data_IF_109478584273
#
_entry.id   IF_109478584273
#
_cell.length_a   1.000
_cell.length_b   1.000
_cell.length_c   1.000
_cell.angle_alpha   90.00
_cell.angle_beta   90.00
_cell.angle_gamma   90.00
#
_symmetry.space_group_name_H-M   'P 1'
#
loop_
_entity.id
_entity.type
_entity.pdbx_description
1 polymer ?
#
# COMPACT_ATOMS: atom_id res chain seq x y z
N UNK A 1 -6.13 3.70 21.32
CA UNK A 1 -6.02 2.58 20.35
C UNK A 1 -4.84 2.71 19.26
N UNK A 2 -3.82 1.84 18.69
CA UNK A 2 -3.03 2.18 17.59
C UNK A 2 -3.39 0.84 16.65
N UNK A 3 -2.73 1.65 15.38
CA UNK A 3 -2.75 0.27 14.32
C UNK A 3 -1.55 -0.88 14.39
N UNK A 4 -1.69 -1.62 13.92
CA UNK A 4 -0.92 -2.53 13.73
C UNK A 4 0.19 -2.40 12.02
N UNK A 5 0.98 -2.53 12.39
CA UNK A 5 1.93 -2.43 11.10
C UNK A 5 2.12 -4.18 10.24
N UNK A 6 2.07 -3.99 8.97
CA UNK A 6 1.67 -5.02 8.20
C UNK A 6 3.60 -5.11 7.47
N UNK A 7 3.72 -6.00 7.44
CA UNK A 7 5.24 -5.91 6.65
C UNK A 7 5.67 -7.51 6.09
N UNK A 8 6.62 -7.90 5.52
CA UNK A 8 6.40 -9.15 4.93
C UNK A 8 7.34 -9.97 5.85
N UNK A 9 7.83 -9.73 6.71
CA UNK A 9 8.55 -10.62 7.77
C UNK A 9 7.33 -10.95 8.95
N UNK A 10 6.50 -9.66 9.69
CA UNK A 10 5.14 -10.40 10.00
C UNK A 10 4.19 -11.34 9.61
N UNK A 11 3.87 -11.16 8.41
CA UNK A 11 3.42 -11.92 7.67
C UNK A 11 3.94 -13.66 7.58
N UNK A 12 5.41 -13.57 7.35
CA UNK A 12 5.80 -14.81 7.67
C UNK A 12 5.96 -15.58 9.15
N UNK A 13 6.02 -14.49 10.01
CA UNK A 13 6.28 -15.03 11.31
C UNK A 13 4.60 -15.41 11.51
N UNK A 14 3.99 -14.93 11.18
CA UNK A 14 2.21 -15.35 11.31
C UNK A 14 2.19 -14.63 12.70
N UNK A 15 2.15 -13.42 12.85
CA UNK A 15 2.27 -12.25 13.87
C UNK A 15 0.73 -11.42 13.97
N UNK A 16 0.21 -11.72 12.51
CA UNK A 16 -0.90 -10.76 12.55
C UNK A 16 -2.05 -11.08 13.28
N UNK A 17 -2.52 -12.37 13.55
CA UNK A 17 -3.66 -13.25 14.34
C UNK A 17 -3.72 -12.24 15.77
N UNK A 18 -2.13 -12.70 16.45
CA UNK A 18 -2.11 -12.69 17.92
C UNK A 18 -2.45 -10.98 18.01
N UNK A 19 -1.47 -10.12 16.74
CA UNK A 19 -1.35 -8.89 16.97
C UNK A 19 -3.05 -8.18 17.04
N UNK A 20 -3.62 -8.81 16.31
CA UNK A 20 -5.38 -8.15 15.97
C UNK A 20 -6.07 -8.85 17.35
N UNK A 21 -5.68 -9.94 18.01
CA UNK A 21 -6.31 -10.48 19.00
C UNK A 21 -6.39 -9.32 20.04
N UNK A 22 -5.74 -8.35 20.28
CA UNK A 22 -5.38 -7.36 21.02
C UNK A 22 -6.08 -6.35 21.23
N UNK A 23 -6.94 -6.14 22.19
CA UNK A 23 -8.01 -5.11 22.10
C UNK A 23 -7.89 -3.39 21.71
N UNK A 24 -7.00 -2.95 21.81
CA UNK A 24 -6.15 -1.76 21.71
C UNK A 24 -5.96 -1.54 20.33
N UNK A 25 -5.45 -2.55 19.41
CA UNK A 25 -5.03 -2.64 17.87
C UNK A 25 -6.63 -2.43 17.14
N UNK A 26 -6.89 -1.20 16.27
CA UNK A 26 -8.08 -0.68 15.97
C UNK A 26 -7.92 -1.25 14.72
N UNK A 27 -6.86 -1.98 13.92
CA UNK A 27 -6.73 -2.52 12.48
C UNK A 27 -5.08 -3.10 12.30
N UNK A 28 -5.21 -2.71 11.01
CA UNK A 28 -4.03 -2.97 10.10
C UNK A 28 -3.72 -2.17 9.06
N UNK A 29 -2.20 -1.84 8.63
CA UNK A 29 -2.17 -0.65 7.99
C UNK A 29 -0.95 -1.21 7.17
N UNK A 30 -1.38 -1.27 5.74
CA UNK A 30 0.11 -1.64 4.84
C UNK A 30 0.41 -0.63 3.82
N UNK A 31 1.39 -0.85 3.02
CA UNK A 31 2.03 -0.34 2.08
C UNK A 31 1.94 -0.99 0.86
N UNK A 32 1.80 -0.60 0.05
CA UNK A 32 1.97 -1.82 -1.50
C UNK A 32 2.91 -0.70 -2.27
N UNK A 33 3.53 0.69 -2.08
CA UNK A 33 4.54 0.97 -2.54
C UNK A 33 6.15 1.25 -1.87
N UNK A 34 6.97 0.94 -2.85
CA UNK A 34 8.12 0.48 -2.15
C UNK A 34 8.52 1.98 -1.39
N UNK A 35 9.10 1.72 -0.09
CA UNK A 35 9.39 2.62 0.73
C UNK A 35 10.93 3.04 1.06
N UNK A 36 11.03 4.41 1.50
CA UNK A 36 12.50 4.56 1.26
C UNK A 36 13.45 3.94 2.39
N UNK A 37 14.85 3.50 1.94
CA UNK A 37 15.17 2.59 2.61
C UNK A 37 15.32 3.07 4.23
N UNK A 38 15.13 4.47 4.31
CA UNK A 38 15.25 4.94 6.05
C UNK A 38 13.97 4.45 6.84
N UNK A 39 13.42 3.98 6.23
CA UNK A 39 11.69 3.76 6.58
C UNK A 39 12.15 2.15 7.56
N UNK A 40 13.46 1.35 7.10
CA UNK A 40 14.12 0.11 7.96
C UNK A 40 12.66 -1.18 8.41
N UNK A 41 12.07 -1.10 6.58
CA UNK A 41 10.54 -1.99 6.81
C UNK A 41 10.52 -1.82 4.85
N UNK A 42 10.11 -3.32 4.78
CA UNK A 42 9.45 -3.19 3.12
C UNK A 42 7.84 -3.03 3.33
N UNK A 43 7.42 -2.86 1.92
CA UNK A 43 5.91 -2.76 1.83
C UNK A 43 5.80 -4.45 1.31
N UNK A 44 4.54 -4.53 1.71
CA UNK A 44 3.57 -5.75 1.09
C UNK A 44 3.79 -6.08 -0.62
N UNK A 45 3.55 -7.22 -1.37
CA UNK A 45 3.25 -7.39 -2.70
C UNK A 45 1.59 -7.43 -3.00
N UNK A 46 0.99 -8.22 -3.65
CA UNK A 46 -0.88 -8.28 -4.06
C UNK A 46 -0.91 -9.55 -3.49
N UNK A 47 0.23 -10.44 -3.51
CA UNK A 47 -0.33 -11.69 -2.78
C UNK A 47 0.02 -11.84 -0.88
N UNK A 48 0.64 -10.97 -0.56
CA UNK A 48 1.11 -10.34 1.01
C UNK A 48 -0.85 -9.49 1.05
N UNK A 49 -0.92 -8.90 0.37
CA UNK A 49 -2.41 -7.75 0.62
C UNK A 49 -3.08 -9.14 0.65
N UNK A 50 -3.30 -10.62 0.04
CA UNK A 50 -4.90 -11.06 0.31
C UNK A 50 -4.72 -11.89 1.72
N UNK A 51 -3.21 -12.27 1.77
CA UNK A 51 -2.93 -12.67 3.33
C UNK A 51 -3.49 -11.75 4.38
N UNK A 52 -2.61 -10.51 4.20
CA UNK A 52 -3.37 -9.75 5.28
C UNK A 52 -5.13 -9.66 5.36
N UNK A 53 -5.67 -9.63 4.08
CA UNK A 53 -7.05 -9.08 3.84
C UNK A 53 -7.79 -10.29 4.68
N UNK A 54 -7.60 -11.43 4.63
CA UNK A 54 -7.95 -12.54 5.00
C UNK A 54 -7.62 -12.61 7.14
N UNK A 55 -6.68 -11.99 7.56
CA UNK A 55 -6.44 -11.98 8.71
C UNK A 55 -7.09 -10.57 9.24
N UNK A 56 -7.41 -9.62 8.49
CA UNK A 56 -8.16 -8.29 8.93
C UNK A 56 -9.90 -9.06 9.35
N UNK A 57 -10.45 -9.74 8.21
CA UNK A 57 -11.45 -10.42 7.61
C UNK A 57 -12.17 -11.02 9.09
N UNK A 58 -10.96 -12.06 9.38
CA UNK A 58 -11.01 -13.12 10.96
C UNK A 58 -11.30 -12.47 12.31
N UNK A 59 -10.53 -11.41 11.91
CA UNK A 59 -10.17 -10.52 13.41
C UNK A 59 -11.51 -9.30 13.65
N UNK A 60 -12.25 -9.51 12.39
CA UNK A 60 -13.19 -8.35 12.37
C UNK A 60 -13.19 -7.02 12.22
N UNK A 61 -11.77 -6.55 11.58
CA UNK A 61 -10.94 -5.74 12.00
C UNK A 61 -10.85 -5.02 10.60
N UNK A 62 -10.60 -3.59 10.42
CA UNK A 62 -10.23 -2.89 8.88
C UNK A 62 -8.81 -3.12 8.78
N UNK A 63 -8.81 -2.97 7.61
CA UNK A 63 -7.25 -2.62 6.74
C UNK A 63 -7.65 -1.66 5.92
N UNK A 64 -5.98 -0.65 6.60
CA UNK A 64 -5.51 0.50 6.07
C UNK A 64 -4.98 0.16 4.63
N UNK A 65 -4.70 0.83 3.67
CA UNK A 65 -4.01 0.84 2.33
C UNK A 65 -3.61 1.65 1.56
N UNK A 66 -2.31 1.89 1.99
CA UNK A 66 -1.20 2.82 1.06
C UNK A 66 -1.29 2.09 -0.59
N UNK A 67 -2.21 2.91 -1.42
CA UNK A 67 -2.70 2.43 -2.71
C UNK A 67 -1.44 2.98 -3.77
N UNK A 68 -0.12 2.42 -3.58
CA UNK A 68 0.80 2.79 -5.33
C UNK A 68 1.28 1.46 -5.21
N UNK A 69 1.02 0.84 -6.86
CA UNK A 69 1.78 0.04 -6.89
C UNK A 69 2.97 -0.13 -8.12
N UNK A 70 4.23 -0.26 -7.44
CA UNK A 70 5.49 -0.11 -8.67
C UNK A 70 6.66 -1.01 -8.45
N UNK A 71 7.21 -1.06 -8.95
CA UNK A 71 8.86 -1.64 -8.80
C UNK A 71 9.66 -1.04 -8.49
N UNK A 72 10.12 -1.15 -7.63
CA UNK A 72 11.82 -0.96 -7.34
C UNK A 72 12.70 -0.02 -9.24
N UNK A 73 12.76 -0.84 -9.69
CA UNK A 73 12.94 -0.86 -10.95
C UNK A 73 12.42 0.63 -12.21
N UNK A 74 10.57 0.32 -11.76
CA UNK A 74 10.11 1.07 -12.65
C UNK A 74 10.30 2.60 -12.16
N UNK A 75 10.73 2.33 -10.66
CA UNK A 75 11.06 3.91 -10.11
C UNK A 75 12.01 4.29 -10.52
N UNK A 76 12.97 3.33 -10.26
CA UNK A 76 14.58 4.03 -10.95
C UNK A 76 14.64 4.52 -11.78
N UNK A 77 13.68 4.10 -12.70
CA UNK A 77 13.57 4.78 -14.00
C UNK A 77 12.76 6.14 -14.63
N UNK A 78 11.72 6.17 -13.80
CA UNK A 78 11.07 7.26 -13.64
C UNK A 78 12.01 8.29 -13.44
N UNK A 79 13.09 8.23 -12.21
CA UNK A 79 14.18 9.20 -11.99
C UNK A 79 15.08 9.36 -13.00
N UNK A 80 15.74 8.45 -13.46
CA UNK A 80 16.39 8.63 -14.72
C UNK A 80 15.54 9.62 -15.66
N UNK A 81 14.79 9.17 -15.96
CA UNK A 81 14.01 10.00 -17.23
C UNK A 81 13.71 11.48 -16.77
N UNK A 82 13.53 11.60 -15.56
CA UNK A 82 13.35 12.92 -14.72
C UNK A 82 14.53 14.24 -15.05
N UNK A 83 15.78 13.24 -14.81
CA UNK A 83 16.88 14.00 -14.74
C UNK A 83 17.61 13.91 -15.89
N UNK A 84 17.13 13.45 -16.99
CA UNK A 84 17.30 13.44 -18.21
C UNK A 84 16.94 14.45 -19.25
N UNK A 85 15.61 14.81 -18.78
CA UNK A 85 14.98 15.70 -19.52
C UNK A 85 15.48 17.50 -18.67
N UNK A 86 16.51 17.43 -17.81
CA UNK A 86 17.64 18.78 -17.03
C UNK A 86 16.07 19.21 -16.01
N UNK A 87 15.27 18.55 -15.46
CA UNK A 87 14.60 19.07 -14.17
C UNK A 87 15.81 18.35 -12.67
N UNK A 88 15.21 19.71 -11.45
CA UNK A 88 16.11 19.46 -10.75
C UNK A 88 15.94 18.81 -9.97
N UNK A 89 16.65 17.79 -9.34
CA UNK A 89 16.20 16.31 -8.69
C UNK A 89 15.57 16.56 -7.22
N UNK A 90 15.53 17.88 -6.67
CA UNK A 90 14.32 18.72 -5.23
C UNK A 90 13.46 19.32 -6.07
N UNK A 91 13.01 19.20 -7.48
CA UNK A 91 11.87 20.33 -7.58
C UNK A 91 10.45 18.86 -7.12
N UNK A 92 9.38 19.48 -6.89
CA UNK A 92 8.38 19.04 -6.55
C UNK A 92 7.91 18.15 -8.08
N UNK A 93 8.20 18.62 -9.20
CA UNK A 93 7.96 18.37 -10.69
C UNK A 93 8.21 17.32 -10.69
N UNK A 94 9.76 17.04 -10.03
CA UNK A 94 10.24 15.70 -10.65
C UNK A 94 9.85 14.47 -10.00
N UNK A 95 9.62 15.06 -8.30
CA UNK A 95 9.03 14.01 -7.31
C UNK A 95 7.36 13.85 -7.87
N UNK A 96 6.09 14.60 -9.15
CA UNK A 96 4.79 14.30 -9.20
C UNK A 96 5.66 13.60 -10.57
N UNK A 97 6.81 13.42 -11.66
CA UNK A 97 7.01 13.02 -12.45
C UNK A 97 6.73 11.49 -12.43
N UNK A 98 7.79 11.30 -11.11
CA UNK A 98 7.95 9.47 -10.42
C UNK A 98 6.87 8.86 -9.89
N UNK A 99 5.87 9.54 -9.62
CA UNK A 99 4.41 8.81 -9.01
C UNK A 99 3.29 9.00 -10.31
N UNK A 100 3.42 8.85 -10.91
CA UNK A 100 2.20 9.45 -12.07
C UNK A 100 0.73 8.69 -11.50
N UNK A 101 -0.39 8.91 -11.62
CA UNK A 101 -1.67 8.57 -11.29
C UNK A 101 -1.71 6.72 -11.81
N UNK A 102 -0.97 6.47 -12.41
CA UNK A 102 -1.50 4.75 -13.00
C UNK A 102 -1.13 3.96 -11.76
N UNK A 103 0.03 4.64 -11.01
CA UNK A 103 0.09 3.76 -9.50
C UNK A 103 -0.73 3.61 -8.51
N UNK A 104 -1.53 4.77 -8.35
CA UNK A 104 -2.79 4.75 -7.94
C UNK A 104 -3.92 3.35 -7.55
N UNK A 105 -4.01 3.52 -9.18
CA UNK A 105 -5.27 3.20 -9.97
C UNK A 105 -4.96 1.58 -9.82
N UNK A 106 -3.35 1.29 -10.45
CA UNK A 106 -3.39 -0.39 -10.03
C UNK A 106 -3.29 -0.66 -8.99
N UNK A 107 -2.99 -0.16 -7.86
CA UNK A 107 -2.95 -0.80 -6.56
C UNK A 107 -4.39 -1.00 -5.89
N UNK A 108 -5.32 0.38 -6.71
CA UNK A 108 -6.67 0.23 -6.42
C UNK A 108 -7.40 -1.34 -7.00
N UNK A 109 -7.24 -1.31 -7.96
CA UNK A 109 -7.44 -2.21 -8.73
C UNK A 109 -7.23 -4.03 -7.98
N UNK A 110 -6.05 -4.01 -7.61
CA UNK A 110 -5.40 -4.62 -6.64
C UNK A 110 -6.04 -5.49 -5.75
N UNK A 111 -6.38 -4.00 -4.93
CA UNK A 111 -7.41 -3.94 -3.58
C UNK A 111 -8.72 -4.67 -3.63
N UNK A 112 -9.18 -3.82 -5.06
CA UNK A 112 -10.71 -4.67 -5.22
C UNK A 112 -10.64 -5.71 -5.75
N UNK A 113 -9.73 -6.07 -6.10
CA UNK A 113 -9.67 -8.09 -6.69
C UNK A 113 -9.84 -9.06 -5.56
N UNK A 114 -8.98 -8.02 -4.37
CA UNK A 114 -8.73 -8.94 -3.42
C UNK A 114 -10.45 -8.61 -2.47
N UNK A 115 -11.10 -7.59 -2.45
CA UNK A 115 -12.25 -7.16 -1.43
C UNK A 115 -13.76 -7.80 -2.41
N UNK A 116 -13.31 -7.57 -3.73
CA UNK A 116 -14.38 -8.93 -4.52
C UNK A 116 -14.82 -10.22 -4.16
N UNK A 117 -13.47 -10.63 -3.64
CA UNK A 117 -13.49 -11.86 -3.07
C UNK A 117 -13.60 -12.51 -1.69
N UNK A 118 -13.41 -11.55 -0.78
CA UNK A 118 -14.10 -10.98 0.69
C UNK A 118 -14.72 -9.97 1.08
N UNK A 119 -16.45 -10.45 0.66
CA UNK A 119 -17.12 -8.91 1.27
C UNK A 119 -17.14 -8.85 2.53
N UNK A 120 -16.47 -9.25 3.68
CA UNK A 120 -16.94 -8.79 4.86
C UNK A 120 -15.48 -7.79 5.16
N UNK A 121 -14.67 -7.80 4.08
CA UNK A 121 -13.22 -7.27 4.68
C UNK A 121 -13.83 -5.36 4.09
N UNK A 122 -13.59 -4.57 5.87
CA UNK A 122 -13.45 -3.21 5.17
C UNK A 122 -12.31 -2.46 5.04
N UNK A 123 -11.94 -2.48 3.92
CA UNK A 123 -10.60 -1.74 3.66
C UNK A 123 -11.07 -0.21 3.61
N UNK A 124 -9.80 0.33 3.71
CA UNK A 124 -9.60 1.96 3.81
C UNK A 124 -8.43 2.49 2.66
N UNK A 125 -8.92 3.00 1.91
CA UNK A 125 -7.60 3.70 0.59
C UNK A 125 -7.24 4.81 1.53
N UNK A 126 -6.09 5.09 2.26
CA UNK A 126 -5.90 6.62 3.09
C UNK A 126 -5.31 7.25 1.95
N UNK A 127 -5.36 8.59 1.72
CA UNK A 127 -5.01 9.71 1.13
C UNK A 127 -4.71 9.58 -0.98
N UNK A 128 -6.12 9.41 -0.97
CA UNK A 128 -6.39 9.74 -2.64
C UNK A 128 -5.92 10.41 -3.12
N UNK A 129 -5.38 10.57 -4.02
CA UNK A 129 -4.60 11.41 -4.61
C UNK A 129 -5.06 11.83 -6.14
N UNK A 130 -5.73 10.77 -6.99
CA UNK A 130 -5.72 10.89 -8.43
C UNK A 130 -7.57 11.02 -7.93
N UNK A 131 -8.19 12.04 -8.37
CA UNK A 131 -9.55 12.64 -8.80
C UNK A 131 -10.24 11.29 -9.69
N UNK A 132 -9.36 10.93 -10.70
CA UNK A 132 -9.69 9.81 -11.66
C UNK A 132 -10.03 8.45 -10.73
N UNK A 133 -9.83 7.77 -9.40
CA UNK A 133 -9.80 6.62 -9.17
C UNK A 133 -11.27 6.67 -8.00
N UNK A 134 -12.11 7.76 -8.24
CA UNK A 134 -12.97 8.02 -7.50
C UNK A 134 -14.27 7.17 -7.81
N UNK A 135 -14.37 7.12 -9.23
CA UNK A 135 -15.06 6.05 -9.73
C UNK A 135 -14.90 4.89 -9.74
N UNK A 136 -13.80 4.34 -9.36
CA UNK A 136 -13.44 2.92 -9.19
C UNK A 136 -14.27 2.29 -7.32
N UNK A 137 -13.81 3.45 -6.86
CA UNK A 137 -13.68 2.59 -5.03
C UNK A 137 -15.83 3.24 -4.70
#
# INVERSE_FOLDING_TARGET
GYWGGVIPESLAAGDLPPLLSDPRVLGVKAFLSPLPASAGYASIDVNELEKTARAAVEASKPLLVHCELMSPEEMRRLIADAESRGDPPSSFETFLATRPPRFEREAIKALLGVSSRMPSLRAHIVHLSDAGSLEMV
#
